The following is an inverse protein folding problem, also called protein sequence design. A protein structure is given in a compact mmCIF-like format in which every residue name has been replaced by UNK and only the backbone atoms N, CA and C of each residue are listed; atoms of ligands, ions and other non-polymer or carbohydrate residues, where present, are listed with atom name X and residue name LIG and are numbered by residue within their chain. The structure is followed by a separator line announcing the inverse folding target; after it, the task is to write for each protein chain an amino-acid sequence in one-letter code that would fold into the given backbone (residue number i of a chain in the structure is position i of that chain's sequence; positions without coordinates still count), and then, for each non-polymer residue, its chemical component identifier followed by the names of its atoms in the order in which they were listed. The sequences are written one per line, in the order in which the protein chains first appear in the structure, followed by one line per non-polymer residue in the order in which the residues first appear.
data_IF_745682322204
#
_entry.id   IF_745682322204
#
_cell.length_a   1.000
_cell.length_b   1.000
_cell.length_c   1.000
_cell.angle_alpha   90.00
_cell.angle_beta   90.00
_cell.angle_gamma   90.00
#
_symmetry.space_group_name_H-M   'P 1'
#
loop_
_entity.id
_entity.type
_entity.pdbx_description
1 polymer ?
#
# COMPACT_ATOMS: atom_id res chain seq x y z
N UNK A 1 3.74 -47.62 3.23
CA UNK A 1 3.82 -48.82 3.51
C UNK A 1 4.50 -49.09 2.07
N UNK A 2 5.85 -49.12 2.44
CA UNK A 2 6.99 -49.80 1.45
C UNK A 2 6.85 -51.51 1.19
N UNK A 3 6.85 -52.17 0.51
CA UNK A 3 6.36 -53.11 -0.08
C UNK A 3 7.92 -53.42 -0.60
N UNK A 4 8.92 -54.57 0.41
CA UNK A 4 9.82 -54.87 -0.26
C UNK A 4 9.71 -55.62 -1.48
N UNK A 5 10.67 -55.27 -2.32
CA UNK A 5 11.33 -55.86 -3.48
C UNK A 5 11.65 -57.88 -3.40
N UNK A 6 11.86 -58.15 -2.29
CA UNK A 6 11.86 -59.60 -2.01
C UNK A 6 11.01 -60.34 -1.84
N UNK A 7 9.79 -59.95 -1.60
CA UNK A 7 8.73 -61.05 -1.80
C UNK A 7 7.84 -61.08 -2.64
N UNK A 8 8.93 -60.99 -3.55
CA UNK A 8 8.66 -62.17 -5.16
C UNK A 8 9.59 -61.93 -6.31
N UNK A 9 10.14 -62.65 -4.83
CA UNK A 9 11.42 -63.83 -5.66
C UNK A 9 10.32 -65.26 -6.22
N UNK A 10 10.39 -64.60 -7.60
CA UNK A 10 10.15 -66.02 -8.82
C UNK A 10 11.89 -66.06 -9.08
N UNK A 11 12.48 -67.27 -8.31
CA UNK A 11 13.64 -67.94 -8.77
C UNK A 11 12.90 -68.64 -10.00
N UNK A 12 13.49 -68.04 -10.99
CA UNK A 12 14.04 -68.93 -12.53
C UNK A 12 14.66 -70.11 -12.14
N UNK A 13 14.11 -71.21 -11.42
CA UNK A 13 14.32 -71.96 -11.63
C UNK A 13 15.13 -72.99 -12.55
N UNK A 14 16.14 -73.07 -12.70
CA UNK A 14 17.05 -73.59 -13.92
C UNK A 14 16.61 -75.08 -13.01
N UNK A 15 15.51 -75.58 -13.57
CA UNK A 15 15.62 -76.79 -13.31
C UNK A 15 16.16 -77.91 -14.05
N UNK A 16 17.42 -78.17 -14.15
CA UNK A 16 18.29 -79.04 -14.30
C UNK A 16 17.58 -80.11 -14.79
N UNK A 17 17.48 -80.38 -16.49
CA UNK A 17 16.53 -81.76 -16.21
C UNK A 17 17.73 -82.86 -15.76
N UNK A 18 17.29 -83.34 -15.00
CA UNK A 18 17.85 -85.10 -14.37
C UNK A 18 17.97 -85.69 -15.36
N UNK A 19 18.77 -86.16 -15.73
CA UNK A 19 18.46 -87.66 -16.59
C UNK A 19 17.15 -88.73 -16.02
N UNK A 20 16.40 -88.93 -16.78
CA UNK A 20 15.70 -89.52 -16.74
C UNK A 20 16.37 -91.01 -15.80
N UNK A 21 15.99 -91.88 -15.21
CA UNK A 21 16.35 -92.79 -14.62
C UNK A 21 16.43 -93.62 -15.69
N UNK A 22 17.17 -94.35 -16.28
CA UNK A 22 16.90 -95.65 -17.31
C UNK A 22 16.44 -96.86 -16.29
N UNK A 23 14.82 -97.30 -16.20
CA UNK A 23 14.81 -98.41 -15.49
C UNK A 23 14.90 -99.18 -15.37
N UNK A 24 16.11 -100.19 -13.94
CA UNK A 24 16.93 -101.23 -14.21
C UNK A 24 15.69 -102.28 -14.89
N UNK A 25 16.15 -103.44 -15.83
CA UNK A 25 15.62 -104.23 -15.94
C UNK A 25 14.63 -105.03 -14.44
N UNK A 26 13.57 -105.22 -14.54
CA UNK A 26 13.09 -105.26 -13.37
C UNK A 26 13.13 -107.05 -13.34
N UNK A 27 13.54 -107.34 -12.53
CA UNK A 27 13.84 -108.78 -11.89
C UNK A 27 12.98 -109.96 -11.75
N UNK A 28 12.87 -110.87 -12.47
CA UNK A 28 11.96 -111.53 -13.20
C UNK A 28 10.70 -112.36 -11.57
N UNK A 29 11.36 -112.36 -10.61
CA UNK A 29 10.32 -112.79 -9.56
C UNK A 29 9.86 -111.00 -8.93
N UNK A 30 9.86 -109.94 -9.31
CA UNK A 30 9.10 -109.18 -8.85
C UNK A 30 7.72 -109.32 -10.05
N UNK A 31 8.36 -109.38 -11.34
CA UNK A 31 7.00 -109.22 -12.49
C UNK A 31 5.88 -110.62 -12.25
N UNK A 32 6.58 -111.91 -11.39
CA UNK A 32 5.46 -112.70 -10.74
C UNK A 32 4.52 -112.64 -9.97
N UNK A 33 5.26 -111.48 -8.81
CA UNK A 33 4.12 -111.44 -7.31
C UNK A 33 3.18 -109.83 -7.89
N UNK A 34 3.63 -108.83 -9.33
CA UNK A 34 2.49 -108.52 -9.66
C UNK A 34 1.72 -108.97 -10.45
N UNK A 35 1.74 -109.79 -11.04
CA UNK A 35 0.74 -110.70 -11.55
C UNK A 35 -0.17 -111.63 -10.82
N UNK A 36 0.00 -112.16 -9.78
CA UNK A 36 -0.69 -112.90 -8.52
C UNK A 36 -1.37 -111.82 -7.70
N UNK A 37 -1.17 -110.88 -8.08
CA UNK A 37 -2.24 -109.77 -7.26
C UNK A 37 -3.56 -109.44 -8.01
N UNK A 38 -3.55 -109.51 -9.63
CA UNK A 38 -4.34 -109.33 -10.24
C UNK A 38 -5.17 -110.64 -9.76
N UNK A 39 -6.99 -110.39 -9.80
CA UNK A 39 -7.83 -111.40 -9.77
C UNK A 39 -7.95 -112.18 -10.81
N UNK A 40 -7.77 -113.37 -11.42
CA UNK A 40 -7.97 -114.40 -12.07
C UNK A 40 -9.44 -114.15 -13.46
N UNK A 41 -10.02 -112.92 -13.10
CA UNK A 41 -10.85 -112.58 -13.94
C UNK A 41 -11.18 -110.99 -14.27
N UNK A 42 -10.05 -110.58 -13.78
CA UNK A 42 -10.27 -109.06 -14.00
C UNK A 42 -10.60 -108.90 -16.05
N UNK A 43 -11.85 -108.34 -16.62
CA UNK A 43 -11.89 -108.37 -17.54
C UNK A 43 -11.28 -106.77 -18.21
N UNK A 44 -9.88 -107.02 -18.88
CA UNK A 44 -8.72 -106.17 -19.74
C UNK A 44 -9.84 -105.27 -20.33
N UNK A 45 -9.56 -104.15 -19.49
CA UNK A 45 -9.54 -102.56 -20.06
C UNK A 45 -9.48 -102.69 -21.22
N UNK A 46 -8.25 -103.25 -22.25
CA UNK A 46 -8.08 -103.37 -23.46
C UNK A 46 -7.92 -104.59 -24.17
N UNK A 47 -8.77 -105.27 -25.28
CA UNK A 47 -8.67 -106.77 -25.60
C UNK A 47 -7.35 -106.38 -26.63
N UNK A 48 -6.58 -105.28 -26.82
CA UNK A 48 -5.23 -105.05 -27.65
C UNK A 48 -4.24 -104.30 -27.78
N UNK A 49 -3.00 -104.88 -27.34
CA UNK A 49 -2.00 -103.41 -26.63
C UNK A 49 -1.95 -102.15 -27.57
N UNK A 50 -2.76 -102.27 -28.98
CA UNK A 50 -2.57 -101.52 -29.97
C UNK A 50 -3.69 -100.18 -29.45
N UNK A 51 -4.62 -100.71 -28.92
CA UNK A 51 -5.61 -99.21 -28.29
C UNK A 51 -5.15 -99.06 -27.35
N UNK A 52 -4.46 -99.53 -26.44
CA UNK A 52 -3.62 -98.14 -25.84
C UNK A 52 -2.78 -97.56 -26.80
N UNK A 53 -1.90 -97.84 -27.41
CA UNK A 53 -0.81 -97.40 -28.43
C UNK A 53 -1.96 -96.20 -29.16
N UNK A 54 -3.06 -96.02 -29.44
CA UNK A 54 -3.58 -95.29 -30.31
C UNK A 54 -4.17 -94.30 -29.69
N UNK A 55 -4.98 -94.50 -28.42
CA UNK A 55 -5.09 -93.41 -27.14
C UNK A 55 -4.43 -92.31 -26.66
N UNK A 56 -3.00 -92.99 -26.24
CA UNK A 56 -1.95 -92.44 -26.07
C UNK A 56 -1.61 -91.40 -27.11
N UNK A 57 -1.59 -92.29 -28.78
CA UNK A 57 -0.87 -90.88 -29.31
C UNK A 57 -2.16 -89.97 -29.74
N UNK A 58 -3.28 -90.10 -29.55
CA UNK A 58 -4.25 -88.94 -29.84
C UNK A 58 -4.36 -88.49 -28.32
N UNK A 59 -3.77 -88.95 -27.42
CA UNK A 59 -3.61 -87.71 -26.56
C UNK A 59 -2.66 -87.25 -26.36
N UNK A 60 -1.25 -87.60 -27.18
CA UNK A 60 -0.05 -86.88 -27.50
C UNK A 60 -0.14 -86.00 -27.95
N UNK A 61 -0.75 -86.39 -29.30
CA UNK A 61 -1.20 -85.19 -30.03
C UNK A 61 -1.89 -83.95 -29.56
N UNK A 62 -3.17 -83.96 -29.31
CA UNK A 62 -4.06 -82.79 -27.96
C UNK A 62 -2.79 -82.65 -27.36
N UNK A 63 -2.32 -83.00 -26.77
CA UNK A 63 -1.03 -81.90 -25.60
C UNK A 63 -0.08 -80.98 -26.44
N UNK A 64 0.46 -82.14 -27.54
CA UNK A 64 1.37 -81.06 -28.47
C UNK A 64 0.21 -79.82 -29.19
N UNK A 65 -0.78 -80.02 -29.63
CA UNK A 65 -1.77 -79.27 -30.56
C UNK A 65 -2.27 -78.28 -28.93
N UNK A 66 -1.95 -78.36 -27.83
CA UNK A 66 -2.24 -77.27 -26.97
C UNK A 66 -1.69 -76.41 -26.43
N UNK A 67 -0.17 -77.51 -26.65
CA UNK A 67 1.12 -76.74 -26.24
C UNK A 67 1.18 -75.59 -27.22
N UNK A 68 1.39 -75.63 -28.26
CA UNK A 68 1.40 -74.72 -29.98
C UNK A 68 0.53 -73.66 -29.78
N UNK A 69 -0.96 -74.12 -29.14
CA UNK A 69 -1.66 -72.98 -28.97
C UNK A 69 -1.64 -72.08 -28.07
N UNK A 70 -0.97 -72.11 -27.18
CA UNK A 70 -0.92 -71.80 -26.13
C UNK A 70 0.91 -70.45 -26.04
N UNK A 71 1.59 -71.27 -26.77
CA UNK A 71 2.95 -70.32 -27.29
C UNK A 71 2.70 -69.56 -27.23
N UNK A 72 1.90 -68.89 -28.49
CA UNK A 72 1.77 -67.62 -28.87
C UNK A 72 1.12 -66.81 -27.91
N UNK A 73 0.06 -67.11 -27.38
CA UNK A 73 -0.85 -66.86 -26.23
C UNK A 73 0.51 -66.04 -25.11
N UNK A 74 0.96 -66.70 -24.25
CA UNK A 74 2.13 -66.57 -23.71
C UNK A 74 2.99 -65.95 -23.88
N UNK A 75 3.63 -65.59 -25.06
CA UNK A 75 4.61 -64.91 -26.35
C UNK A 75 4.13 -63.55 -26.18
N UNK A 76 2.85 -63.26 -26.54
CA UNK A 76 1.91 -62.13 -26.36
C UNK A 76 1.00 -61.26 -25.24
N UNK A 77 1.74 -62.30 -24.03
CA UNK A 77 1.38 -61.84 -22.72
C UNK A 77 2.70 -61.51 -22.27
N UNK A 78 3.55 -61.76 -22.46
CA UNK A 78 4.82 -61.46 -22.24
C UNK A 78 5.17 -60.41 -22.52
N UNK A 79 5.12 -60.00 -23.62
CA UNK A 79 5.51 -58.84 -24.57
C UNK A 79 4.17 -57.69 -23.92
N UNK A 80 3.11 -57.58 -23.67
CA UNK A 80 1.91 -57.04 -23.20
C UNK A 80 2.63 -56.59 -21.65
N UNK A 81 3.20 -57.69 -20.98
CA UNK A 81 3.75 -57.58 -19.57
C UNK A 81 4.80 -56.37 -19.31
N UNK A 82 5.61 -56.69 -20.52
CA UNK A 82 7.00 -55.58 -20.47
C UNK A 82 6.48 -54.28 -21.30
N UNK A 83 5.66 -54.27 -21.71
CA UNK A 83 5.01 -53.17 -22.47
C UNK A 83 4.66 -52.42 -20.81
N UNK A 84 3.78 -52.87 -20.10
CA UNK A 84 2.87 -52.39 -19.48
C UNK A 84 3.79 -51.69 -18.18
N UNK A 85 5.26 -53.11 -17.57
CA UNK A 85 6.22 -52.23 -17.23
C UNK A 85 7.13 -50.98 -17.37
N UNK A 86 7.33 -50.96 -19.08
CA UNK A 86 8.08 -49.84 -19.08
C UNK A 86 7.14 -48.40 -19.36
N UNK A 87 5.51 -48.56 -19.33
CA UNK A 87 4.86 -47.74 -19.10
C UNK A 87 4.45 -47.31 -17.76
N UNK A 88 4.50 -48.21 -17.20
CA UNK A 88 4.69 -47.84 -15.77
C UNK A 88 6.15 -47.20 -14.69
N UNK A 89 7.41 -47.61 -15.67
CA UNK A 89 8.40 -46.95 -15.14
C UNK A 89 8.65 -45.51 -15.87
N UNK A 90 8.69 -45.31 -16.84
CA UNK A 90 8.58 -43.77 -17.64
C UNK A 90 7.26 -43.01 -16.82
N UNK A 91 6.25 -43.87 -16.40
CA UNK A 91 5.42 -42.90 -15.92
C UNK A 91 5.60 -42.46 -14.23
N UNK A 92 6.33 -42.98 -13.43
CA UNK A 92 7.03 -42.91 -12.14
C UNK A 92 8.03 -41.62 -12.27
N UNK A 93 8.96 -42.17 -13.69
CA UNK A 93 10.08 -41.04 -13.43
C UNK A 93 9.65 -40.03 -13.89
N UNK A 94 8.27 -40.04 -14.78
CA UNK A 94 7.47 -38.36 -14.70
C UNK A 94 7.15 -38.00 -13.62
N UNK A 95 6.36 -38.57 -13.40
CA UNK A 95 5.97 -38.15 -11.47
C UNK A 95 6.90 -37.91 -10.45
N UNK A 96 7.88 -38.41 -10.29
CA UNK A 96 9.05 -37.73 -9.73
C UNK A 96 9.60 -36.67 -10.36
N UNK A 97 9.20 -36.13 -11.74
CA UNK A 97 9.94 -34.81 -11.57
C UNK A 97 9.11 -33.73 -11.84
N UNK A 98 7.89 -34.21 -11.37
CA UNK A 98 6.64 -33.49 -11.55
C UNK A 98 6.64 -32.63 -10.08
N UNK A 99 6.82 -34.16 -9.33
CA UNK A 99 7.10 -33.91 -7.52
C UNK A 99 8.36 -33.02 -7.11
N UNK A 100 9.53 -32.99 -7.73
CA UNK A 100 10.68 -32.31 -7.64
C UNK A 100 10.62 -30.69 -8.04
N UNK A 101 9.82 -30.67 -9.27
CA UNK A 101 9.19 -29.33 -9.74
C UNK A 101 8.07 -28.43 -8.78
N UNK A 102 7.08 -29.04 -8.53
CA UNK A 102 6.31 -28.99 -7.45
C UNK A 102 6.95 -28.70 -5.81
N UNK A 103 8.14 -29.36 -5.38
CA UNK A 103 8.48 -28.71 -4.17
C UNK A 103 9.66 -27.29 -4.64
N UNK A 104 10.51 -27.66 -5.88
CA UNK A 104 11.12 -26.25 -6.01
C UNK A 104 9.87 -24.96 -6.14
N UNK A 105 8.85 -24.88 -6.86
CA UNK A 105 7.93 -23.90 -6.63
C UNK A 105 7.26 -23.67 -5.27
N UNK A 106 7.08 -24.46 -4.52
CA UNK A 106 6.59 -24.47 -3.01
C UNK A 106 7.82 -24.00 -2.42
N UNK A 107 9.31 -23.51 -2.67
CA UNK A 107 10.05 -23.31 -1.75
C UNK A 107 10.39 -21.84 -2.24
N UNK A 108 10.04 -21.42 -3.57
CA UNK A 108 10.42 -20.23 -3.83
C UNK A 108 9.15 -19.39 -3.92
N UNK A 109 8.10 -19.92 -3.71
CA UNK A 109 6.54 -19.13 -3.11
C UNK A 109 6.42 -18.99 -1.58
N UNK A 110 7.65 -19.63 -1.02
CA UNK A 110 7.88 -19.43 0.17
C UNK A 110 8.88 -18.35 0.48
N UNK A 111 9.63 -18.17 -0.10
CA UNK A 111 10.47 -16.94 -0.20
C UNK A 111 9.99 -16.15 -0.52
N UNK A 112 9.56 -16.02 -1.85
CA UNK A 112 8.43 -14.72 -1.79
C UNK A 112 7.27 -14.59 -0.98
N UNK A 113 6.43 -15.11 0.05
CA UNK A 113 5.57 -15.11 0.95
C UNK A 113 6.78 -14.27 2.27
N UNK A 114 8.01 -14.89 2.65
CA UNK A 114 8.53 -14.56 3.66
C UNK A 114 9.19 -13.02 3.53
N UNK A 115 9.44 -12.70 1.61
CA UNK A 115 9.78 -11.32 1.36
C UNK A 115 8.54 -10.49 1.74
N UNK A 116 7.93 -10.56 1.53
CA UNK A 116 6.27 -10.05 1.24
C UNK A 116 6.66 -9.49 3.05
N UNK A 117 5.79 -10.82 3.69
CA UNK A 117 5.87 -10.40 4.85
C UNK A 117 6.93 -9.80 5.60
N UNK A 118 7.95 -9.18 5.23
CA UNK A 118 9.02 -8.64 5.77
C UNK A 118 8.70 -7.26 5.46
N UNK A 119 7.95 -6.60 3.73
CA UNK A 119 7.82 -5.28 3.69
C UNK A 119 6.72 -5.06 4.43
N UNK A 120 5.45 -6.07 4.43
CA UNK A 120 4.14 -5.72 5.34
C UNK A 120 4.72 -5.71 6.91
N UNK A 121 5.74 -5.96 7.39
CA UNK A 121 6.07 -5.53 8.75
C UNK A 121 7.00 -4.42 8.81
N UNK A 122 7.78 -3.94 8.10
CA UNK A 122 8.46 -3.01 7.35
C UNK A 122 7.37 -2.21 7.42
N UNK A 123 6.02 -2.12 6.84
CA UNK A 123 5.37 -0.89 6.17
C UNK A 123 4.88 -0.59 7.74
N UNK A 124 4.44 -1.48 8.60
CA UNK A 124 3.42 -1.07 9.68
C UNK A 124 4.30 -0.52 10.35
N UNK A 125 5.69 -1.12 10.60
CA UNK A 125 6.83 -0.03 11.85
C UNK A 125 6.91 1.17 11.37
N UNK A 126 6.78 1.24 9.90
CA UNK A 126 7.26 3.01 9.20
C UNK A 126 5.90 3.81 9.33
N UNK A 127 4.76 2.52 9.36
CA UNK A 127 3.46 3.59 9.51
C UNK A 127 3.36 3.83 10.69
N UNK A 128 3.51 5.45 10.95
CA UNK A 128 3.46 6.56 12.05
C UNK A 128 2.40 6.75 11.91
N UNK A 129 1.61 7.19 13.05
CA UNK A 129 0.40 8.07 13.01
C UNK A 129 0.00 9.28 13.12
N UNK A 130 1.70 9.61 12.26
CA UNK A 130 1.66 11.04 11.65
C UNK A 130 1.39 11.14 9.85
N UNK A 131 1.88 9.95 9.68
CA UNK A 131 1.72 9.85 8.37
C UNK A 131 0.32 9.83 7.74
N UNK A 132 -0.38 9.86 8.53
CA UNK A 132 -2.13 9.45 8.02
C UNK A 132 -2.54 10.41 8.17
N UNK A 133 -2.26 11.25 9.26
CA UNK A 133 -2.88 12.37 9.76
C UNK A 133 -2.20 13.73 8.75
N UNK A 134 -1.06 13.48 8.11
CA UNK A 134 -0.40 14.24 6.81
C UNK A 134 -0.86 13.74 6.05
N UNK A 135 -1.30 13.07 5.53
CA UNK A 135 -2.55 12.52 4.36
C UNK A 135 -3.80 13.29 4.39
N UNK A 136 -4.27 12.76 5.34
CA UNK A 136 -5.56 13.54 5.83
C UNK A 136 -5.44 14.77 5.67
N UNK A 137 -4.40 15.82 6.25
CA UNK A 137 -4.80 17.25 5.95
C UNK A 137 -3.85 17.53 4.78
N UNK A 138 -3.45 17.36 4.08
CA UNK A 138 -3.40 16.87 2.47
C UNK A 138 -4.54 16.88 1.48
N UNK A 139 -5.68 15.87 1.82
CA UNK A 139 -6.72 15.67 1.35
C UNK A 139 -7.51 17.13 1.09
N UNK A 140 -7.83 17.37 2.99
CA UNK A 140 -8.49 18.84 3.42
C UNK A 140 -7.95 19.56 2.69
N UNK A 141 -6.90 20.47 2.77
CA UNK A 141 -6.11 21.51 1.95
C UNK A 141 -6.60 21.33 0.66
N UNK A 142 -6.42 20.21 -0.43
CA UNK A 142 -6.76 19.86 -1.61
C UNK A 142 -8.47 20.14 -1.87
N UNK A 143 -9.06 19.63 -0.93
CA UNK A 143 -10.42 19.76 -0.78
C UNK A 143 -11.02 21.17 -1.10
N UNK A 144 -10.15 21.99 -0.15
CA UNK A 144 -10.09 23.42 0.34
C UNK A 144 -9.91 24.45 -1.41
N UNK A 145 -8.70 24.10 -1.91
CA UNK A 145 -8.36 24.51 -3.10
C UNK A 145 -9.31 24.29 -4.28
N UNK A 146 -9.53 22.75 -4.14
CA UNK A 146 -10.50 22.44 -5.20
C UNK A 146 -11.83 23.46 -5.54
N UNK A 147 -12.10 23.56 -4.14
CA UNK A 147 -13.78 24.08 -3.97
C UNK A 147 -13.61 25.72 -4.49
N UNK A 148 -12.27 26.26 -4.44
CA UNK A 148 -12.61 28.04 -4.62
C UNK A 148 -11.81 27.62 -5.71
N UNK A 149 -11.47 26.80 -6.39
CA UNK A 149 -11.09 27.39 -8.12
C UNK A 149 -11.76 26.54 -9.00
N UNK A 150 -12.74 25.62 -8.84
CA UNK A 150 -13.16 24.59 -10.04
C UNK A 150 -14.34 24.57 -9.17
N UNK A 151 -14.86 24.04 -8.32
CA UNK A 151 -16.28 23.54 -8.04
C UNK A 151 -16.67 23.07 -6.61
N UNK A 152 -17.51 24.39 -5.90
CA UNK A 152 -18.15 23.92 -4.53
C UNK A 152 -18.65 22.94 -4.21
N UNK A 153 -18.91 22.29 -5.20
CA UNK A 153 -20.37 20.76 -4.96
C UNK A 153 -18.79 19.76 -4.12
N UNK A 154 -19.60 19.16 -2.91
CA UNK A 154 -19.01 18.02 -3.08
C UNK A 154 -18.63 16.56 -3.96
N UNK A 155 -17.50 16.33 -4.12
CA UNK A 155 -17.62 15.18 -4.80
C UNK A 155 -16.60 14.25 -4.62
N UNK A 156 -16.64 12.69 -5.29
CA UNK A 156 -15.97 11.61 -4.43
C UNK A 156 -14.83 11.34 -5.04
N UNK A 157 -14.10 12.68 -5.52
CA UNK A 157 -13.06 12.58 -6.64
C UNK A 157 -11.45 12.25 -5.50
N UNK A 158 -10.81 11.36 -5.82
CA UNK A 158 -9.57 11.08 -5.25
C UNK A 158 -8.78 12.69 -5.24
N UNK A 159 -8.41 12.29 -4.14
CA UNK A 159 -6.55 13.87 -4.09
C UNK A 159 -6.01 14.54 -5.42
N UNK A 160 -5.86 13.37 -6.10
CA UNK A 160 -5.06 13.31 -7.52
C UNK A 160 -6.02 14.25 -8.83
N UNK A 161 -7.14 13.44 -8.51
CA UNK A 161 -8.02 14.09 -9.53
C UNK A 161 -8.41 15.07 -9.53
N UNK A 162 -8.62 15.78 -8.27
CA UNK A 162 -8.71 17.46 -7.96
C UNK A 162 -7.63 17.85 -7.97
N UNK A 163 -6.49 17.58 -8.22
CA UNK A 163 -5.09 18.45 -8.34
C UNK A 163 -5.31 18.50 -9.83
N UNK A 164 -5.45 17.44 -10.32
CA UNK A 164 -5.60 17.35 -11.65
C UNK A 164 -6.35 18.21 -12.64
N UNK A 165 -7.50 18.26 -12.04
CA UNK A 165 -9.05 19.65 -12.30
C UNK A 165 -8.31 20.88 -12.00
N UNK A 166 -7.77 21.60 -10.62
CA UNK A 166 -6.93 22.34 -10.59
C UNK A 166 -6.12 23.03 -11.61
N UNK A 167 -5.42 21.93 -12.26
CA UNK A 167 -4.27 22.43 -13.24
C UNK A 167 -5.16 22.45 -14.43
N UNK A 168 -6.00 21.47 -14.62
CA UNK A 168 -6.64 21.81 -15.85
C UNK A 168 -7.10 23.49 -16.05
N UNK A 169 -7.89 23.90 -14.39
CA UNK A 169 -8.51 25.07 -14.40
C UNK A 169 -7.25 26.31 -14.38
N UNK A 170 -6.39 25.78 -14.07
CA UNK A 170 -5.53 26.71 -14.15
C UNK A 170 -4.59 27.63 -15.51
N UNK A 171 -4.46 26.06 -16.19
CA UNK A 171 -4.10 26.17 -17.61
C UNK A 171 -5.11 26.61 -18.47
N UNK A 172 -6.34 26.70 -18.51
CA UNK A 172 -7.39 27.49 -19.07
C UNK A 172 -7.60 29.20 -18.38
N UNK A 173 -7.04 29.27 -17.71
CA UNK A 173 -7.08 30.73 -17.07
C UNK A 173 -5.89 31.36 -17.94
N UNK A 174 -4.99 30.88 -17.93
CA UNK A 174 -3.74 31.19 -18.60
C UNK A 174 -3.72 31.37 -19.85
N UNK A 175 -4.58 30.49 -20.61
CA UNK A 175 -4.90 30.38 -21.83
C UNK A 175 -5.73 31.75 -22.28
N UNK A 176 -7.02 32.03 -21.36
CA UNK A 176 -7.36 33.33 -21.63
C UNK A 176 -6.98 34.64 -21.19
N UNK A 177 -6.10 34.30 -20.17
CA UNK A 177 -5.04 36.45 -20.31
C UNK A 177 -4.16 35.94 -21.36
N UNK A 178 -3.59 35.12 -22.06
CA UNK A 178 -2.91 35.02 -23.47
C UNK A 178 -3.51 35.47 -24.25
N UNK A 179 -5.03 34.94 -24.40
CA UNK A 179 -6.05 35.30 -25.56
C UNK A 179 -6.32 36.58 -25.71
N UNK A 180 -5.95 37.55 -24.75
CA UNK A 180 -6.45 38.80 -24.48
C UNK A 180 -5.70 39.86 -25.50
N UNK A 181 -6.54 40.48 -26.36
CA UNK A 181 -5.86 41.66 -27.38
C UNK A 181 -4.60 42.66 -26.88
N UNK A 182 -3.64 42.89 -27.10
CA UNK A 182 -3.07 44.12 -26.43
C UNK A 182 -3.58 45.49 -25.91
N UNK A 183 -4.82 46.05 -27.05
CA UNK A 183 -5.52 47.19 -27.27
C UNK A 183 -5.82 47.26 -26.00
N UNK A 184 -6.91 45.89 -25.72
CA UNK A 184 -8.02 46.12 -24.91
C UNK A 184 -7.11 45.78 -23.35
N UNK A 185 -6.24 45.25 -23.35
CA UNK A 185 -5.39 45.94 -22.03
C UNK A 185 -4.97 47.11 -21.69
N UNK A 186 -4.40 48.03 -22.74
CA UNK A 186 -3.82 49.13 -22.71
C UNK A 186 -4.99 49.65 -22.14
N UNK A 187 -6.58 49.33 -22.81
CA UNK A 187 -7.51 50.59 -22.19
C UNK A 187 -7.65 50.05 -20.81
N UNK A 188 -7.81 48.77 -20.29
CA UNK A 188 -7.70 48.36 -19.22
C UNK A 188 -6.46 49.22 -18.29
N UNK A 189 -5.91 49.13 -18.63
CA UNK A 189 -4.45 49.19 -17.70
C UNK A 189 -4.69 50.87 -17.77
N UNK A 190 -4.89 51.93 -18.56
CA UNK A 190 -5.27 53.35 -18.45
C UNK A 190 -6.60 53.25 -17.90
N UNK A 191 -7.51 53.02 -17.55
CA UNK A 191 -8.81 52.92 -16.68
C UNK A 191 -8.53 52.66 -15.30
N UNK A 192 -7.50 51.47 -15.06
CA UNK A 192 -6.92 51.66 -13.16
C UNK A 192 -6.48 52.23 -13.28
N UNK A 193 -5.14 53.01 -13.83
CA UNK A 193 -4.32 54.01 -13.23
C UNK A 193 -5.13 55.16 -13.19
N UNK A 194 -5.99 55.85 -14.22
CA UNK A 194 -6.44 56.78 -13.85
C UNK A 194 -7.62 56.64 -12.57
N UNK A 195 -7.59 55.42 -12.41
CA UNK A 195 -9.06 55.31 -10.95
C UNK A 195 -7.79 55.81 -9.82
N UNK A 196 -6.72 54.95 -9.58
CA UNK A 196 -6.13 54.88 -8.67
C UNK A 196 -5.63 56.54 -8.38
N UNK A 197 -5.33 57.02 -9.55
CA UNK A 197 -5.01 58.56 -9.22
C UNK A 197 -5.90 59.34 -8.77
N UNK A 198 -7.34 59.46 -9.10
CA UNK A 198 -8.67 60.17 -9.11
C UNK A 198 -8.53 59.94 -7.34
N UNK A 199 -8.65 58.11 -6.69
CA UNK A 199 -8.47 58.15 -5.64
C UNK A 199 -8.00 58.78 -4.74
N UNK A 200 -6.40 58.97 -5.19
CA UNK A 200 -5.40 59.77 -4.12
C UNK A 200 -5.71 60.96 -4.26
N UNK A 201 -6.29 61.45 -5.05
CA UNK A 201 -6.53 63.18 -5.45
C UNK A 201 -7.90 63.55 -4.42
N UNK A 202 -9.04 62.29 -4.45
CA UNK A 202 -10.23 62.63 -3.52
C UNK A 202 -9.79 62.25 -1.89
N UNK A 203 -8.84 61.48 -1.90
CA UNK A 203 -8.37 61.19 0.00
C UNK A 203 -7.42 62.69 0.08
N UNK A 204 -6.30 62.75 -0.71
CA UNK A 204 -5.87 64.16 0.05
C UNK A 204 -6.74 65.42 -0.45
N UNK A 205 -8.01 65.96 -0.97
CA UNK A 205 -8.42 66.78 -0.99
C UNK A 205 -9.98 66.44 0.47
N UNK A 206 -10.10 65.25 0.82
CA UNK A 206 -10.67 64.85 1.95
C UNK A 206 -9.98 65.18 3.02
N UNK A 207 -8.68 64.95 3.29
CA UNK A 207 -7.78 65.32 3.93
C UNK A 207 -7.42 67.04 4.49
N UNK A 208 -7.63 67.66 3.46
CA UNK A 208 -7.50 69.23 3.72
C UNK A 208 -9.15 69.37 4.05
N UNK A 209 -9.54 68.79 3.74
CA UNK A 209 -11.05 69.65 4.24
C UNK A 209 -11.91 69.40 5.92
N UNK A 210 -10.67 68.24 5.79
CA UNK A 210 -10.74 67.81 7.20
C UNK A 210 -10.22 68.57 8.18
N UNK A 211 -8.78 68.94 7.60
CA UNK A 211 -7.58 69.92 8.58
C UNK A 211 -8.43 71.17 8.37
N UNK A 212 -9.09 72.15 7.38
CA UNK A 212 -9.59 73.18 7.52
C UNK A 212 -11.21 72.95 8.31
N UNK A 213 -11.73 72.27 8.50
CA UNK A 213 -12.79 72.09 9.37
C UNK A 213 -12.70 71.86 10.78
N UNK A 214 -11.57 71.29 11.14
CA UNK A 214 -11.24 71.00 12.38
C UNK A 214 -10.10 72.54 12.64
N UNK A 215 -10.13 73.25 11.64
CA UNK A 215 -9.25 74.69 12.41
C UNK A 215 -10.28 75.47 12.63
N UNK A 216 -11.60 75.80 11.70
CA UNK A 216 -12.49 76.35 12.17
C UNK A 216 -13.70 76.19 13.17
N UNK A 217 -13.43 74.58 13.59
CA UNK A 217 -14.45 74.36 14.88
C UNK A 217 -13.26 74.59 16.08
N UNK A 218 -11.64 74.64 15.84
CA UNK A 218 -11.28 74.66 16.93
C UNK A 218 -11.43 76.90 17.08
N UNK A 219 -11.43 77.38 16.14
CA UNK A 219 -11.23 78.70 16.44
C UNK A 219 -12.76 79.31 16.78
N UNK A 220 -14.13 78.48 15.85
CA UNK A 220 -15.60 78.90 17.13
C UNK A 220 -15.25 78.41 18.14
N UNK A 221 -14.75 76.70 18.75
CA UNK A 221 -14.78 77.05 19.78
C UNK A 221 -14.05 77.99 21.32
N UNK A 222 -12.91 78.65 20.47
CA UNK A 222 -12.18 79.59 21.09
C UNK A 222 -13.37 80.68 21.27
N UNK A 223 -13.86 81.22 19.93
CA UNK A 223 -14.58 82.41 20.45
C UNK A 223 -16.04 82.30 20.93
N UNK A 224 -16.58 80.82 20.93
CA UNK A 224 -17.70 80.63 22.12
C UNK A 224 -17.55 80.03 23.42
N UNK A 225 -16.45 79.97 23.43
CA UNK A 225 -15.72 79.74 24.76
C UNK A 225 -16.21 81.49 25.53
N UNK A 226 -16.43 80.94 27.08
CA UNK A 226 -17.01 82.49 27.66
C UNK A 226 -15.73 82.96 28.22
N UNK A 227 -15.48 84.59 27.71
CA UNK A 227 -14.75 85.49 27.78
C UNK A 227 -14.28 84.98 29.39
N UNK A 228 -13.20 84.86 30.10
CA UNK A 228 -13.04 84.90 31.17
C UNK A 228 -12.99 86.43 31.58
N UNK A 229 -13.94 86.80 32.57
CA UNK A 229 -13.96 88.05 33.24
C UNK A 229 -12.54 88.03 33.85
N UNK A 230 -12.24 89.34 33.34
CA UNK A 230 -11.22 90.14 33.73
C UNK A 230 -11.70 90.95 34.84
N UNK A 231 -11.55 89.92 36.12
CA UNK A 231 -11.14 91.11 36.93
C UNK A 231 -10.08 91.37 37.16
N UNK A 232 -10.10 92.60 36.61
CA UNK A 232 -8.53 93.46 36.67
C UNK A 232 -8.38 93.57 38.34
N UNK A 233 -6.64 94.02 38.52
CA UNK A 233 -6.81 94.53 39.87
C UNK A 233 -7.59 95.77 40.16
N UNK A 234 -8.63 95.54 40.92
CA UNK A 234 -9.07 96.58 41.35
C UNK A 234 -8.48 97.93 40.67
N UNK A 235 -9.47 99.19 40.82
CA UNK A 235 -9.11 100.35 40.72
C UNK A 235 -8.99 100.89 42.33
N UNK A 236 -7.46 101.22 42.68
CA UNK A 236 -7.14 101.53 43.78
C UNK A 236 -7.49 103.29 43.53
N UNK A 237 -8.59 103.69 44.42
CA UNK A 237 -8.93 105.15 44.91
C UNK A 237 -7.75 105.99 44.45
N UNK A 238 -7.93 107.04 43.83
CA UNK A 238 -6.63 107.84 43.45
C UNK A 238 -6.64 109.06 44.57
N UNK A 239 -7.52 108.92 45.45
CA UNK A 239 -7.69 110.01 47.11
C UNK A 239 -8.54 109.17 47.82
N UNK A 240 -8.12 109.16 49.01
CA UNK A 240 -8.99 108.99 50.34
C UNK A 240 -8.73 110.14 50.76
N UNK A 241 -9.76 110.74 51.31
CA UNK A 241 -9.31 112.55 52.20
C UNK A 241 -9.10 112.02 53.85
N UNK A 242 -7.93 111.56 53.54
CA UNK A 242 -7.39 110.89 54.93
C UNK A 242 -7.22 112.74 55.59
N UNK A 243 -7.88 112.89 56.47
CA UNK A 243 -7.47 114.14 57.36
C UNK A 243 -6.14 113.85 57.84
N UNK A 244 -5.31 114.79 57.73
CA UNK A 244 -3.90 114.80 58.71
C UNK A 244 -3.83 114.62 60.38
N UNK A 245 -3.47 113.72 60.91
CA UNK A 245 -3.07 113.33 61.86
C UNK A 245 -2.16 114.53 62.26
N UNK A 246 -2.02 115.01 63.84
CA UNK A 246 -1.43 115.65 64.67
C UNK A 246 0.32 115.02 64.31
N UNK A 247 1.49 115.64 63.98
CA UNK A 247 3.05 114.87 63.98
C UNK A 247 3.30 115.15 65.10
N UNK A 248 4.54 114.11 65.50
CA UNK A 248 5.71 113.86 65.82
C UNK A 248 6.91 112.82 65.14
N UNK A 249 7.27 113.89 64.12
CA UNK A 249 9.38 113.68 63.93
C UNK A 249 9.68 112.29 64.81
N UNK A 250 10.43 111.69 64.07
CA UNK A 250 11.42 111.22 63.38
C UNK A 250 12.20 110.51 63.61
N UNK A 251 12.07 109.36 61.31
CA UNK A 251 13.90 109.31 61.42
C UNK A 251 14.05 107.93 62.02
N UNK A 252 14.16 106.63 60.94
CA UNK A 252 15.09 106.00 60.55
C UNK A 252 16.13 105.21 60.69
N UNK A 253 15.75 104.07 60.34
CA UNK A 253 17.34 103.36 60.05
C UNK A 253 17.23 101.64 59.38
N UNK A 254 16.86 100.89 58.36
CA UNK A 254 17.99 100.84 57.77
C UNK A 254 17.54 98.82 57.38
N UNK A 255 17.22 98.43 55.97
CA UNK A 255 17.12 97.58 55.53
C UNK A 255 18.62 96.15 55.57
N UNK A 256 19.38 95.28 55.28
CA UNK A 256 18.28 94.13 54.43
C UNK A 256 18.32 92.86 54.81
N UNK A 257 18.07 91.83 53.79
CA UNK A 257 18.67 90.43 53.22
C UNK A 257 17.31 89.58 52.96
N UNK A 258 17.39 89.02 51.54
CA UNK A 258 18.14 88.10 50.99
C UNK A 258 18.25 87.29 52.03
N UNK A 259 17.48 85.82 51.59
CA UNK A 259 18.01 84.55 50.57
C UNK A 259 17.33 83.64 50.21
N UNK A 260 17.64 82.65 49.03
CA UNK A 260 18.22 81.24 48.76
C UNK A 260 17.24 80.44 49.24
N UNK A 261 16.84 79.39 47.97
CA UNK A 261 16.93 77.92 47.89
C UNK A 261 15.73 77.59 46.82
N UNK A 262 15.40 76.93 45.68
CA UNK A 262 16.02 76.53 44.71
C UNK A 262 15.20 75.57 44.69
N UNK A 263 15.20 74.91 43.38
CA UNK A 263 15.15 73.14 43.72
C UNK A 263 13.46 72.50 42.71
N UNK A 264 13.68 72.37 41.52
CA UNK A 264 13.60 70.69 41.23
C UNK A 264 13.29 70.88 39.77
N UNK A 265 14.24 70.87 38.92
CA UNK A 265 14.06 69.87 37.91
C UNK A 265 13.35 70.42 36.50
N UNK A 266 14.42 70.65 35.52
CA UNK A 266 14.53 70.37 33.92
C UNK A 266 15.02 68.99 34.12
N UNK A 267 13.91 68.40 32.35
CA UNK A 267 15.00 67.82 31.62
C UNK A 267 14.38 67.55 30.26
N UNK A 268 14.66 68.21 29.27
CA UNK A 268 14.43 67.76 27.94
C UNK A 268 14.97 66.10 27.64
N UNK A 269 14.37 65.78 26.44
CA UNK A 269 15.45 64.29 25.80
C UNK A 269 14.44 64.27 24.68
N UNK A 270 15.66 63.76 24.03
CA UNK A 270 15.87 63.61 22.04
C UNK A 270 15.33 62.73 21.65
#
# INVERSE_FOLDING_TARGET
MSLNPSDYGRTLGVHGYEPVPTPDPMASEELLKLTSWFPTGAELYFSDPQQLAAQLSILTDQILSLTENCTPVDETLEADIEIAKEKIKTSEERLKLQVDDMKRKIVMEQERAALFKQKVQLYESMKTQNEDKVSDDLDSMVAELYSSCVDSRPNNLSTIEKLACVEYQMSLLLDEIESIPEDTLKKLRHIQNKEKRSRLREEKQRLEMEKKKEMKERCSRRSLSEAKKITGRQLKPRSFLVKQPIQVTEKTSVRPKEDLHAYLFEEDSD
#
